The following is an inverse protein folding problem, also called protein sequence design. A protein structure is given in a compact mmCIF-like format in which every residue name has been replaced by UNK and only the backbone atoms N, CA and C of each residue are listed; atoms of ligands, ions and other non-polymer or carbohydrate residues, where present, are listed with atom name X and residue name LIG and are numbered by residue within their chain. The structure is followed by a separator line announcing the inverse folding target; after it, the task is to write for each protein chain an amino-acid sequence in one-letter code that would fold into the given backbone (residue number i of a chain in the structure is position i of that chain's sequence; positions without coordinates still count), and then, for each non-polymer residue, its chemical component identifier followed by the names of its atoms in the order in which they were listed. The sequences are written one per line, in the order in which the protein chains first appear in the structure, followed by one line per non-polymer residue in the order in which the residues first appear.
data_IF_797674903772
#
_entry.id   IF_797674903772
#
_cell.length_a   1.000
_cell.length_b   1.000
_cell.length_c   1.000
_cell.angle_alpha   90.00
_cell.angle_beta   90.00
_cell.angle_gamma   90.00
#
_symmetry.space_group_name_H-M   'P 1'
#
loop_
_entity.id
_entity.type
_entity.pdbx_description
1 polymer ?
#
# COMPACT_ATOMS: atom_id res chain seq x y z
N UNK A 1 -19.98 20.11 -25.23
CA UNK A 1 -19.79 18.72 -25.12
C UNK A 1 -18.87 18.68 -24.18
N UNK A 2 -19.40 17.34 -23.56
CA UNK A 2 -18.42 16.62 -22.17
C UNK A 2 -17.68 15.88 -22.56
N UNK A 3 -16.02 15.87 -21.87
CA UNK A 3 -14.85 15.50 -22.28
C UNK A 3 -15.44 13.93 -22.47
N UNK A 4 -16.39 13.16 -21.33
CA UNK A 4 -16.69 11.74 -21.85
C UNK A 4 -17.73 11.88 -22.85
N UNK A 5 -18.51 12.58 -23.50
CA UNK A 5 -19.23 12.48 -24.43
C UNK A 5 -18.54 12.75 -25.69
N UNK A 6 -17.11 13.31 -25.61
CA UNK A 6 -16.40 13.64 -26.61
C UNK A 6 -15.43 12.45 -27.35
N UNK A 7 -14.95 11.95 -26.22
CA UNK A 7 -14.47 10.48 -26.03
C UNK A 7 -15.34 9.27 -26.70
N UNK A 8 -16.21 8.95 -26.19
CA UNK A 8 -17.19 8.17 -26.84
C UNK A 8 -17.99 8.16 -28.31
N UNK A 9 -17.69 9.54 -28.46
CA UNK A 9 -18.77 9.94 -29.89
C UNK A 9 -17.31 9.70 -30.72
N UNK A 10 -16.06 9.85 -30.61
CA UNK A 10 -14.45 9.58 -31.28
C UNK A 10 -14.61 8.29 -31.61
N UNK A 11 -14.34 7.37 -30.09
CA UNK A 11 -13.63 6.15 -30.73
C UNK A 11 -14.59 5.15 -30.29
N UNK A 12 -15.73 5.97 -30.38
CA UNK A 12 -17.27 4.71 -30.69
C UNK A 12 -17.33 3.61 -29.04
N UNK A 13 -16.43 3.89 -27.95
CA UNK A 13 -16.40 3.04 -26.50
C UNK A 13 -16.40 4.10 -25.75
N UNK A 14 -17.79 4.26 -24.49
CA UNK A 14 -17.69 4.93 -23.58
C UNK A 14 -15.86 4.55 -22.43
N UNK A 15 -15.70 5.94 -21.76
CA UNK A 15 -14.61 6.00 -21.24
C UNK A 15 -14.97 5.34 -19.76
N UNK A 16 -14.12 4.80 -19.02
CA UNK A 16 -14.47 4.20 -17.70
C UNK A 16 -13.23 4.94 -16.70
N UNK A 17 -13.58 5.56 -15.53
CA UNK A 17 -12.70 5.82 -14.49
C UNK A 17 -12.55 5.39 -13.17
N UNK A 18 -11.53 4.65 -12.77
CA UNK A 18 -11.37 3.88 -11.62
C UNK A 18 -10.95 4.48 -10.37
N UNK A 19 -11.42 4.93 -9.34
CA UNK A 19 -10.60 5.61 -8.45
C UNK A 19 -10.35 4.68 -7.14
N UNK A 20 -9.26 4.81 -6.55
CA UNK A 20 -8.57 4.12 -5.36
C UNK A 20 -8.95 5.25 -4.09
N UNK A 21 -9.44 5.06 -3.06
CA UNK A 21 -9.08 5.61 -2.14
C UNK A 21 -7.99 5.57 -1.28
N UNK A 22 -8.12 5.95 0.01
CA UNK A 22 -6.47 6.31 0.87
C UNK A 22 -6.66 4.72 1.93
N UNK A 23 -5.57 3.93 1.86
CA UNK A 23 -5.95 3.13 3.08
C UNK A 23 -4.69 3.52 4.23
N UNK A 24 -5.59 2.58 5.54
CA UNK A 24 -5.06 3.19 6.90
C UNK A 24 -3.51 3.16 6.87
N UNK A 25 -2.89 4.48 6.76
CA UNK A 25 -1.19 4.90 6.98
C UNK A 25 -1.04 4.24 8.03
N UNK A 26 -1.46 4.46 9.23
CA UNK A 26 -1.15 3.83 10.36
C UNK A 26 -1.30 2.56 10.45
N UNK A 27 -1.95 1.80 10.09
CA UNK A 27 -1.43 0.33 9.89
C UNK A 27 -0.14 -0.01 8.99
N UNK A 28 0.43 0.37 8.38
CA UNK A 28 1.48 0.28 7.81
C UNK A 28 2.44 -0.18 8.84
N UNK A 29 3.13 -1.23 7.96
CA UNK A 29 4.29 -2.30 8.79
C UNK A 29 5.70 -0.79 9.26
N UNK A 30 5.99 0.04 8.44
CA UNK A 30 6.47 1.25 9.26
C UNK A 30 6.02 1.99 10.41
N UNK A 31 5.11 1.50 10.98
CA UNK A 31 4.81 1.85 12.28
C UNK A 31 4.17 0.45 13.44
N UNK A 32 4.78 0.50 14.78
CA UNK A 32 4.98 -0.31 15.54
C UNK A 32 3.69 -0.45 16.93
N UNK A 33 3.00 -1.05 17.03
CA UNK A 33 2.56 -0.87 18.56
C UNK A 33 3.41 -0.96 19.28
N UNK A 34 3.22 -0.46 20.68
CA UNK A 34 3.50 -0.44 22.20
C UNK A 34 3.89 -2.15 22.34
N UNK A 35 3.02 -3.31 22.06
CA UNK A 35 3.59 -4.26 22.21
C UNK A 35 4.24 -5.01 21.43
N UNK A 36 4.36 -4.79 20.05
CA UNK A 36 4.99 -5.51 19.15
C UNK A 36 6.35 -4.68 19.01
N UNK A 37 6.71 -3.26 19.44
CA UNK A 37 8.10 -2.43 20.24
C UNK A 37 9.08 -3.39 21.19
N UNK A 38 7.98 -3.74 22.16
CA UNK A 38 9.07 -3.94 23.51
C UNK A 38 9.46 -5.42 23.21
N UNK A 39 8.23 -6.38 22.60
CA UNK A 39 8.55 -7.54 21.85
C UNK A 39 9.59 -7.91 21.08
N UNK A 40 9.72 -6.55 20.29
CA UNK A 40 11.64 -6.58 19.33
C UNK A 40 12.84 -6.60 20.27
N UNK A 41 12.31 -5.58 21.30
CA UNK A 41 13.54 -5.73 22.62
C UNK A 41 13.00 -6.44 23.71
N UNK A 42 13.29 -7.87 23.56
CA UNK A 42 13.10 -8.88 24.28
C UNK A 42 12.06 -8.73 25.26
N UNK A 43 10.72 -8.28 25.29
CA UNK A 43 9.67 -7.84 26.28
C UNK A 43 10.07 -6.66 27.16
N UNK A 44 11.12 -5.91 26.95
CA UNK A 44 11.70 -4.75 27.73
C UNK A 44 11.11 -3.59 28.03
N UNK A 45 10.01 -3.60 28.86
CA UNK A 45 9.33 -1.94 28.61
C UNK A 45 10.35 -0.55 28.23
N UNK A 46 9.89 0.08 27.17
CA UNK A 46 10.51 1.10 27.27
C UNK A 46 9.43 2.54 26.99
N UNK A 47 9.87 3.62 27.44
CA UNK A 47 11.49 3.88 27.95
C UNK A 47 11.21 4.08 29.38
N UNK A 48 12.59 3.76 30.12
CA UNK A 48 12.55 4.48 31.53
C UNK A 48 12.55 5.63 32.24
N UNK A 49 11.24 6.21 32.28
CA UNK A 49 11.41 7.07 33.14
C UNK A 49 10.93 8.56 32.48
N UNK A 50 10.79 8.74 31.00
CA UNK A 50 10.05 9.81 30.39
C UNK A 50 8.57 9.59 29.82
N UNK A 51 7.82 10.59 30.00
CA UNK A 51 6.58 10.78 30.18
C UNK A 51 6.01 11.55 29.61
N UNK A 52 6.04 11.70 28.54
CA UNK A 52 4.88 11.75 27.16
C UNK A 52 4.41 10.71 26.46
N UNK A 53 3.47 10.51 27.87
CA UNK A 53 2.48 9.36 27.54
C UNK A 53 2.49 8.30 28.22
N UNK A 54 2.44 7.98 29.51
CA UNK A 54 2.26 6.73 29.95
C UNK A 54 1.50 6.06 29.58
N UNK A 55 1.85 4.86 28.90
CA UNK A 55 0.74 3.65 29.07
C UNK A 55 -0.43 4.03 27.74
N UNK A 56 -0.57 4.75 26.87
CA UNK A 56 -0.97 5.33 25.82
C UNK A 56 -0.93 4.13 24.52
N UNK A 57 -2.15 2.62 25.00
CA UNK A 57 -2.08 1.69 23.79
C UNK A 57 -2.10 2.31 22.43
N UNK A 58 -2.52 3.39 22.39
CA UNK A 58 -2.63 3.80 20.81
C UNK A 58 -1.38 4.34 19.99
N UNK A 59 -0.13 4.40 21.06
CA UNK A 59 0.90 5.30 20.90
C UNK A 59 1.54 4.30 19.72
N UNK A 60 1.94 4.95 18.65
CA UNK A 60 2.78 4.43 17.51
C UNK A 60 4.36 4.63 17.79
N UNK A 61 5.19 3.57 17.15
CA UNK A 61 6.95 3.77 17.10
C UNK A 61 7.01 3.39 15.62
N UNK A 62 7.71 4.50 14.88
CA UNK A 62 8.15 4.21 13.70
C UNK A 62 9.60 3.10 13.80
N UNK A 63 9.15 2.24 12.52
CA UNK A 63 10.13 0.91 12.87
C UNK A 63 11.85 1.60 12.86
N UNK A 64 12.28 2.98 12.41
CA UNK A 64 13.74 3.19 12.47
C UNK A 64 13.71 3.46 14.24
N UNK A 65 12.96 3.23 14.88
CA UNK A 65 13.42 3.55 16.70
C UNK A 65 14.16 2.34 17.15
N UNK A 66 13.67 0.93 16.15
CA UNK A 66 14.38 0.10 17.06
C UNK A 66 15.97 0.30 16.79
N UNK A 67 16.62 0.89 15.54
CA UNK A 67 17.88 1.00 15.29
C UNK A 67 18.26 2.12 16.31
N UNK A 68 17.76 3.12 16.61
CA UNK A 68 17.83 4.13 17.73
C UNK A 68 18.00 3.60 19.09
N UNK A 69 17.34 2.90 19.50
CA UNK A 69 17.03 2.02 21.08
C UNK A 69 18.59 0.78 21.03
N UNK A 70 18.58 0.66 20.15
CA UNK A 70 19.76 -0.75 19.71
C UNK A 70 21.37 0.52 20.19
N UNK A 71 21.40 1.54 19.76
CA UNK A 71 22.65 2.01 20.26
C UNK A 71 22.58 2.19 21.68
N UNK A 72 24.22 1.59 22.12
CA UNK A 72 24.49 1.64 23.58
C UNK A 72 24.62 3.06 24.46
N UNK A 73 24.94 3.90 23.55
CA UNK A 73 24.50 5.60 24.02
C UNK A 73 23.22 6.60 24.40
N UNK A 74 22.07 5.18 23.65
CA UNK A 74 20.66 6.27 23.81
C UNK A 74 19.70 5.30 25.13
N UNK A 75 20.72 4.21 25.41
CA UNK A 75 20.15 3.61 26.44
C UNK A 75 19.68 4.73 27.62
N UNK A 76 18.26 4.37 28.32
CA UNK A 76 17.68 5.17 29.34
C UNK A 76 17.11 6.56 28.81
N UNK A 77 17.97 7.12 28.02
CA UNK A 77 17.26 8.35 27.23
C UNK A 77 15.98 8.00 26.63
N UNK A 78 14.76 9.07 26.53
CA UNK A 78 13.94 9.22 26.07
C UNK A 78 13.51 9.32 24.55
N UNK A 79 12.78 8.51 23.87
CA UNK A 79 12.58 8.27 22.44
C UNK A 79 12.21 9.47 22.11
N UNK A 80 13.20 9.94 20.82
CA UNK A 80 12.71 11.55 20.04
C UNK A 80 11.76 11.31 19.82
N UNK A 81 11.04 12.31 19.89
CA UNK A 81 9.06 12.62 19.31
C UNK A 81 9.21 12.47 17.67
N UNK A 82 9.73 12.46 16.70
CA UNK A 82 9.59 11.81 15.51
C UNK A 82 10.12 10.63 15.08
N UNK A 83 10.34 9.76 16.65
CA UNK A 83 10.44 8.07 15.87
C UNK A 83 9.05 7.83 16.42
N UNK A 84 7.69 8.70 17.08
CA UNK A 84 6.48 8.11 17.77
C UNK A 84 5.81 8.60 17.13
N UNK A 85 4.63 8.78 17.15
CA UNK A 85 2.92 9.50 16.83
C UNK A 85 2.22 9.20 18.23
N UNK A 86 1.88 9.73 19.17
CA UNK A 86 1.10 9.73 19.95
C UNK A 86 -0.39 9.22 19.31
N UNK A 87 -1.48 8.90 20.46
CA UNK A 87 -2.62 8.69 20.39
C UNK A 87 -3.00 9.32 19.73
N UNK A 88 -3.28 11.15 19.93
CA UNK A 88 -3.88 11.82 19.37
C UNK A 88 -3.33 12.27 17.85
N UNK A 89 -2.10 12.07 17.55
CA UNK A 89 -1.84 11.88 16.23
C UNK A 89 -2.99 10.90 15.65
N UNK A 90 -2.11 9.76 15.68
CA UNK A 90 -2.87 8.69 15.27
C UNK A 90 -4.44 8.98 14.93
N UNK A 91 -5.04 9.34 15.73
CA UNK A 91 -6.12 9.58 15.73
C UNK A 91 -6.87 10.92 14.80
N UNK A 92 -5.56 11.78 14.65
CA UNK A 92 -5.70 12.87 13.41
C UNK A 92 -5.63 12.41 12.34
N UNK A 93 -4.63 11.65 12.00
CA UNK A 93 -3.91 11.28 11.05
C UNK A 93 -5.66 10.19 10.52
N UNK A 94 -5.99 9.52 11.21
CA UNK A 94 -7.19 8.83 10.39
C UNK A 94 -8.66 9.57 10.38
N UNK A 95 -8.59 10.40 11.01
CA UNK A 95 -9.54 11.55 10.73
C UNK A 95 -9.64 11.71 9.48
N UNK A 96 -8.08 12.22 9.02
CA UNK A 96 -7.49 13.10 7.90
C UNK A 96 -8.17 11.96 6.40
N UNK A 97 -7.53 11.02 6.66
CA UNK A 97 -7.65 9.59 5.79
C UNK A 97 -8.91 9.63 5.19
N UNK A 98 -10.30 9.32 6.56
CA UNK A 98 -11.22 9.36 6.68
C UNK A 98 -12.47 10.51 5.82
N UNK A 99 -11.75 11.69 5.59
CA UNK A 99 -12.50 12.82 5.46
C UNK A 99 -11.99 12.83 3.89
N UNK A 100 -10.69 12.75 3.50
CA UNK A 100 -10.41 12.37 2.35
C UNK A 100 -11.18 10.93 1.42
N UNK A 101 -11.12 10.16 2.19
CA UNK A 101 -12.35 8.77 1.34
C UNK A 101 -13.53 9.76 1.93
N UNK A 102 -14.35 10.05 2.05
CA UNK A 102 -15.42 10.95 2.17
C UNK A 102 -15.02 11.50 0.70
N UNK A 103 -14.60 13.01 0.53
CA UNK A 103 -14.66 13.25 -0.72
C UNK A 103 -14.58 12.74 -1.94
N UNK A 104 -13.69 11.46 -1.68
CA UNK A 104 -13.74 10.59 -3.07
C UNK A 104 -14.95 9.86 -3.55
N UNK A 105 -15.32 8.96 -2.28
CA UNK A 105 -17.02 8.96 -2.55
C UNK A 105 -17.79 9.91 -3.02
N UNK A 106 -18.01 11.05 -2.45
CA UNK A 106 -18.82 12.16 -3.21
C UNK A 106 -18.66 12.52 -4.63
N UNK A 107 -16.99 12.48 -4.58
CA UNK A 107 -16.49 12.84 -6.09
C UNK A 107 -17.17 11.80 -7.25
N UNK A 108 -17.48 10.10 -6.74
CA UNK A 108 -17.45 9.47 -7.50
C UNK A 108 -18.85 9.41 -8.03
N UNK A 109 -19.88 9.50 -6.64
CA UNK A 109 -21.44 10.08 -7.09
C UNK A 109 -21.47 10.99 -8.00
N UNK A 110 -21.09 12.02 -7.77
CA UNK A 110 -21.23 13.39 -8.72
C UNK A 110 -21.09 12.90 -10.44
N UNK A 111 -20.06 12.33 -10.45
CA UNK A 111 -19.82 11.86 -11.92
C UNK A 111 -20.68 10.52 -12.20
N UNK A 112 -20.96 9.92 -11.44
CA UNK A 112 -22.15 8.63 -11.73
C UNK A 112 -23.26 9.59 -11.71
N UNK A 113 -23.72 10.36 -11.07
CA UNK A 113 -25.07 10.85 -11.50
C UNK A 113 -25.00 11.78 -12.75
N UNK A 114 -23.89 12.21 -13.50
CA UNK A 114 -24.16 12.99 -14.65
C UNK A 114 -23.78 11.81 -15.91
N UNK A 115 -23.00 10.25 -15.39
CA UNK A 115 -22.38 9.33 -16.26
C UNK A 115 -22.67 7.99 -15.43
N UNK A 116 -24.47 7.79 -15.45
CA UNK A 116 -24.08 6.24 -14.92
C UNK A 116 -23.39 5.25 -14.97
N UNK A 117 -22.83 4.74 -14.18
CA UNK A 117 -21.48 3.50 -14.44
C UNK A 117 -20.42 3.80 -15.11
N UNK A 118 -19.95 4.82 -15.32
CA UNK A 118 -18.96 5.27 -16.13
C UNK A 118 -17.38 5.49 -14.48
N UNK A 119 -17.88 5.29 -13.40
CA UNK A 119 -16.80 5.57 -12.45
C UNK A 119 -16.70 4.65 -11.78
N UNK A 120 -16.03 3.80 -10.80
CA UNK A 120 -15.85 2.91 -10.10
C UNK A 120 -14.60 3.18 -8.71
N UNK A 121 -15.27 2.38 -7.80
CA UNK A 121 -13.96 2.86 -6.44
C UNK A 121 -13.21 1.76 -6.60
N UNK A 122 -12.50 1.36 -6.54
CA UNK A 122 -11.23 0.53 -5.89
C UNK A 122 -10.93 0.80 -4.28
N UNK A 123 -11.36 0.10 -3.47
CA UNK A 123 -11.28 0.29 -1.82
C UNK A 123 -9.81 -0.36 -1.35
N UNK A 124 -9.16 0.55 -1.58
CA UNK A 124 -7.64 0.07 -0.60
C UNK A 124 -7.61 0.20 0.68
N UNK A 125 -8.81 0.79 0.98
CA UNK A 125 -8.72 1.07 2.87
C UNK A 125 -9.42 -0.11 3.20
N UNK A 126 -10.17 -0.84 2.81
CA UNK A 126 -10.87 -2.51 2.86
C UNK A 126 -9.54 -3.50 2.36
N UNK A 127 -8.98 -3.12 1.23
CA UNK A 127 -8.08 -4.03 0.83
C UNK A 127 -7.05 -4.37 1.73
N UNK A 128 -6.26 -3.01 2.46
CA UNK A 128 -5.54 -3.37 3.71
C UNK A 128 -5.90 -3.72 5.09
N UNK A 129 -7.03 -3.51 5.17
CA UNK A 129 -7.90 -4.08 6.34
C UNK A 129 -8.15 -5.41 6.31
N UNK A 130 -8.22 -6.09 5.23
CA UNK A 130 -8.54 -7.39 4.91
C UNK A 130 -7.13 -8.15 4.59
N UNK A 131 -5.99 -7.89 4.94
CA UNK A 131 -4.97 -8.21 4.84
C UNK A 131 -4.97 -8.77 6.11
N UNK A 132 -3.81 -10.13 6.02
CA UNK A 132 -3.51 -11.06 7.04
C UNK A 132 -2.03 -10.25 7.63
N UNK A 133 -2.24 -10.56 9.44
CA UNK A 133 -1.78 -9.66 9.84
C UNK A 133 0.12 -9.79 9.28
N UNK A 134 0.18 -10.96 8.47
CA UNK A 134 1.47 -11.52 8.69
C UNK A 134 2.43 -10.44 7.22
N UNK A 135 1.20 -10.17 6.25
CA UNK A 135 1.35 -9.96 4.70
C UNK A 135 1.72 -8.12 5.32
N UNK A 136 1.23 -7.41 6.44
CA UNK A 136 1.06 -6.34 7.16
C UNK A 136 2.27 -6.13 7.94
N UNK A 137 3.13 -6.95 8.41
CA UNK A 137 4.36 -7.19 8.96
C UNK A 137 5.33 -6.84 8.25
N UNK A 138 6.36 -6.25 8.82
CA UNK A 138 7.84 -5.60 8.75
C UNK A 138 8.74 -7.02 8.88
N UNK A 139 9.17 -7.44 7.53
CA UNK A 139 10.34 -8.52 7.40
C UNK A 139 11.13 -8.92 8.48
N UNK A 140 11.73 -8.18 8.93
CA UNK A 140 12.83 -8.06 9.89
C UNK A 140 11.62 -8.51 11.56
N UNK A 141 10.57 -8.58 11.71
CA UNK A 141 9.97 -8.88 12.82
C UNK A 141 9.26 -10.41 12.38
N UNK A 142 8.89 -10.89 11.10
CA UNK A 142 8.95 -12.02 10.89
C UNK A 142 9.70 -12.96 10.51
N UNK A 143 11.02 -12.72 10.70
CA UNK A 143 12.28 -13.87 10.91
C UNK A 143 12.34 -15.38 11.95
N UNK A 144 11.98 -14.24 13.08
CA UNK A 144 11.58 -15.75 14.09
C UNK A 144 10.56 -16.89 13.72
N UNK A 145 9.59 -16.24 13.02
CA UNK A 145 8.60 -17.05 12.17
C UNK A 145 9.19 -17.92 11.03
N UNK A 146 10.01 -17.22 10.42
CA UNK A 146 11.03 -18.12 9.15
C UNK A 146 11.94 -18.78 9.53
N UNK A 147 12.27 -19.37 10.66
CA UNK A 147 13.52 -20.26 11.03
C UNK A 147 14.67 -19.25 10.68
N UNK A 148 14.27 -17.93 10.76
CA UNK A 148 15.76 -16.39 10.19
C UNK A 148 15.85 -16.55 8.90
N UNK A 149 15.05 -16.85 8.05
CA UNK A 149 15.17 -16.89 6.22
C UNK A 149 14.73 -15.64 6.17
N UNK A 150 16.02 -14.64 5.45
CA UNK A 150 15.38 -13.58 4.99
C UNK A 150 14.62 -13.46 4.10
N UNK A 151 14.56 -14.52 3.17
CA UNK A 151 14.23 -14.67 1.80
C UNK A 151 12.67 -15.02 1.88
N UNK A 152 12.37 -15.90 2.66
CA UNK A 152 11.22 -16.58 3.18
C UNK A 152 10.36 -15.56 3.82
N UNK A 153 11.04 -14.63 5.04
CA UNK A 153 10.33 -13.61 5.65
C UNK A 153 9.93 -11.97 4.73
N UNK A 154 10.98 -11.69 3.44
CA UNK A 154 10.41 -11.09 2.96
C UNK A 154 9.87 -11.44 1.49
N UNK A 155 9.26 -12.35 1.03
CA UNK A 155 8.63 -13.05 0.06
C UNK A 155 6.97 -13.36 1.04
N UNK A 156 7.10 -13.08 2.67
CA UNK A 156 5.21 -13.34 3.19
C UNK A 156 5.08 -11.90 3.32
N UNK A 157 5.62 -10.78 3.86
CA UNK A 157 5.39 -9.08 3.83
C UNK A 157 4.88 -9.42 2.64
N UNK A 158 3.94 -8.41 2.54
CA UNK A 158 3.32 -7.21 0.79
C UNK A 158 3.93 -5.88 0.85
N UNK A 159 4.96 -5.53 1.40
CA UNK A 159 5.94 -4.32 1.71
C UNK A 159 7.23 -4.34 1.51
N UNK A 160 7.73 -3.24 1.34
CA UNK A 160 9.32 -3.16 0.95
C UNK A 160 9.97 -3.04 2.26
N UNK A 161 11.79 -3.16 2.45
CA UNK A 161 12.66 -2.77 3.17
C UNK A 161 11.91 -1.15 3.98
N UNK A 162 11.21 -0.35 3.63
CA UNK A 162 10.88 0.90 4.34
C UNK A 162 9.83 0.58 5.45
N UNK A 163 8.87 -0.64 4.73
CA UNK A 163 7.92 -0.59 5.96
C UNK A 163 6.67 -0.05 5.33
N UNK A 164 6.62 0.77 4.13
CA UNK A 164 5.50 2.07 3.66
C UNK A 164 5.33 1.28 2.26
N UNK A 165 5.99 1.04 1.51
CA UNK A 165 5.73 0.85 -0.13
C UNK A 165 5.64 -0.51 -0.30
N UNK A 166 4.27 -0.82 -1.19
CA UNK A 166 4.55 -2.29 -1.46
C UNK A 166 5.65 -2.86 -2.12
N UNK A 167 5.76 -4.63 -2.09
CA UNK A 167 6.97 -5.10 -2.90
C UNK A 167 5.94 -5.26 -3.80
N UNK A 168 6.61 -5.98 -4.90
CA UNK A 168 6.05 -6.98 -6.15
C UNK A 168 4.90 -7.60 -5.97
N UNK A 169 5.32 -8.02 -4.63
CA UNK A 169 3.53 -9.16 -4.22
C UNK A 169 2.64 -8.48 -4.32
N UNK A 170 3.01 -7.38 -3.29
CA UNK A 170 1.62 -5.71 -2.93
C UNK A 170 0.77 -4.84 -3.96
N UNK A 171 1.98 -4.59 -4.56
CA UNK A 171 1.30 -4.60 -5.81
C UNK A 171 0.94 -5.36 -6.90
N UNK A 172 0.68 -6.59 -7.17
CA UNK A 172 0.13 -7.56 -7.80
C UNK A 172 -1.41 -7.51 -7.47
N UNK A 173 -1.39 -7.47 -5.79
CA UNK A 173 -2.11 -7.77 -5.17
C UNK A 173 -3.34 -6.43 -5.37
N UNK A 174 -2.42 -4.99 -5.14
CA UNK A 174 -3.17 -4.00 -5.86
C UNK A 174 -3.89 -3.67 -7.16
N UNK A 175 -3.12 -4.38 -8.30
CA UNK A 175 -3.10 -4.79 -9.84
C UNK A 175 -4.29 -5.40 -9.73
N UNK A 176 -4.54 -6.62 -9.20
CA UNK A 176 -5.75 -7.42 -9.05
C UNK A 176 -7.17 -6.94 -8.55
N UNK A 177 -7.20 -6.11 -7.31
CA UNK A 177 -7.99 -5.64 -6.59
C UNK A 177 -8.66 -4.40 -7.75
N UNK A 178 -7.99 -4.12 -8.88
CA UNK A 178 -7.94 -2.51 -9.45
C UNK A 178 -8.70 -3.59 -10.88
N UNK A 179 -8.09 -4.91 -11.45
CA UNK A 179 -8.52 -5.52 -12.41
C UNK A 179 -10.14 -6.14 -12.32
N UNK A 180 -9.87 -6.26 -10.90
CA UNK A 180 -11.62 -6.39 -10.70
C UNK A 180 -12.67 -6.00 -11.17
N UNK A 181 -11.80 -4.45 -10.49
CA UNK A 181 -13.45 -3.49 -10.56
C UNK A 181 -13.35 -2.76 -12.45
N UNK A 182 -12.33 -3.30 -12.73
CA UNK A 182 -12.40 -3.41 -14.62
C UNK A 182 -13.36 -3.76 -14.99
N UNK A 183 -13.14 -5.54 -14.77
CA UNK A 183 -13.80 -6.40 -15.29
C UNK A 183 -15.46 -6.34 -15.06
N UNK A 184 -15.64 -5.87 -13.42
CA UNK A 184 -17.06 -5.43 -13.30
C UNK A 184 -17.54 -4.05 -14.03
N UNK A 185 -16.73 -3.49 -14.11
CA UNK A 185 -17.25 -2.02 -14.79
C UNK A 185 -17.45 -2.26 -16.27
N UNK A 186 -16.73 -2.98 -16.67
CA UNK A 186 -16.52 -3.44 -18.34
C UNK A 186 -17.33 -4.64 -19.04
N UNK A 187 -17.95 -5.65 -17.93
CA UNK A 187 -17.88 -6.69 -18.47
C UNK A 187 -17.24 -7.61 -19.22
N UNK A 188 -15.84 -7.62 -19.02
CA UNK A 188 -14.61 -8.03 -19.68
C UNK A 188 -13.87 -8.80 -18.48
N UNK A 189 -13.16 -9.92 -19.46
CA UNK A 189 -12.28 -11.03 -18.22
C UNK A 189 -10.88 -10.81 -18.18
N UNK A 190 -10.02 -9.47 -17.65
CA UNK A 190 -9.05 -9.73 -17.91
C UNK A 190 -8.05 -10.67 -16.93
N UNK A 191 -6.99 -11.69 -16.99
CA UNK A 191 -6.48 -12.29 -16.26
C UNK A 191 -5.68 -11.65 -14.83
N UNK A 192 -6.09 -12.21 -14.19
CA UNK A 192 -5.52 -11.91 -12.84
C UNK A 192 -4.12 -11.98 -12.87
N UNK A 193 -2.80 -11.53 -12.17
CA UNK A 193 -1.73 -11.35 -11.61
C UNK A 193 -1.89 -12.53 -10.93
N UNK A 194 -0.95 -13.78 -11.35
CA UNK A 194 -0.33 -15.17 -9.81
C UNK A 194 0.63 -14.18 -9.21
N UNK A 195 0.26 -13.86 -7.73
CA UNK A 195 1.39 -13.07 -7.36
C UNK A 195 2.22 -14.42 -6.79
N UNK A 196 2.68 -15.76 -6.76
CA UNK A 196 3.44 -17.10 -6.54
C UNK A 196 4.39 -16.65 -7.58
N UNK A 197 4.12 -15.67 -8.86
CA UNK A 197 5.15 -16.14 -9.89
C UNK A 197 6.00 -14.67 -9.23
N UNK A 198 5.67 -13.60 -8.62
CA UNK A 198 6.40 -12.49 -8.15
C UNK A 198 7.14 -13.00 -7.33
N UNK A 199 8.76 -12.81 -7.50
CA UNK A 199 9.58 -13.10 -6.41
C UNK A 199 9.87 -11.55 -5.82
N UNK A 200 10.40 -11.72 -4.44
CA UNK A 200 10.63 -10.30 -4.46
C UNK A 200 12.11 -10.57 -4.50
N UNK A 201 12.47 -9.23 -4.94
CA UNK A 201 14.17 -8.90 -5.30
C UNK A 201 14.32 -7.99 -4.33
N UNK A 202 15.57 -7.30 -3.05
CA UNK A 202 15.20 -6.24 -2.68
C UNK A 202 16.54 -5.45 -3.31
N UNK A 203 17.41 -5.72 -4.44
CA UNK A 203 17.94 -5.30 -4.94
C UNK A 203 16.85 -3.97 -6.26
N UNK A 204 15.68 -4.11 -5.93
CA UNK A 204 14.58 -3.28 -6.54
C UNK A 204 15.51 -2.82 -8.02
N UNK A 205 15.65 -3.93 -9.11
CA UNK A 205 16.29 -3.13 -10.50
C UNK A 205 16.91 -4.55 -10.47
N UNK A 206 16.68 -5.79 -11.42
CA UNK A 206 17.19 -6.26 -12.36
C UNK A 206 17.42 -5.04 -13.74
N UNK A 207 17.85 -4.14 -13.90
CA UNK A 207 17.66 -3.35 -15.15
C UNK A 207 16.75 -4.51 -15.77
N UNK A 208 15.42 -3.65 -16.18
CA UNK A 208 15.11 -4.69 -17.08
C UNK A 208 15.17 -5.12 -17.98
N UNK A 209 15.47 -6.24 -18.20
CA UNK A 209 16.08 -6.87 -19.44
C UNK A 209 15.22 -6.76 -20.30
N UNK A 210 16.14 -6.10 -21.19
CA UNK A 210 15.23 -5.12 -22.13
C UNK A 210 15.02 -6.87 -23.09
N UNK A 211 13.46 -7.81 -22.90
CA UNK A 211 13.31 -9.15 -23.93
C UNK A 211 14.23 -8.30 -25.13
N UNK A 212 15.09 -9.12 -25.57
CA UNK A 212 16.16 -8.82 -26.30
C UNK A 212 15.54 -8.64 -27.99
N UNK A 213 14.23 -8.90 -28.14
CA UNK A 213 13.39 -8.50 -29.35
C UNK A 213 12.10 -9.14 -28.51
N UNK A 214 11.89 -8.71 -27.91
CA UNK A 214 10.33 -8.58 -28.03
C UNK A 214 9.52 -6.89 -28.33
N UNK A 215 8.92 -6.73 -28.65
CA UNK A 215 7.69 -5.91 -28.82
C UNK A 215 6.87 -5.30 -26.87
N UNK A 216 7.67 -4.10 -26.38
CA UNK A 216 6.59 -3.92 -24.99
C UNK A 216 5.71 -3.47 -25.62
N UNK A 217 5.16 -4.07 -26.30
CA UNK A 217 3.53 -3.70 -26.82
C UNK A 217 3.25 -4.80 -28.15
N UNK A 218 2.08 -5.43 -28.40
CA UNK A 218 1.93 -6.13 -28.81
C UNK A 218 1.54 -5.33 -29.98
N UNK A 219 2.07 -5.81 -31.55
CA UNK A 219 1.80 -5.54 -32.93
C UNK A 219 -0.08 -4.31 -32.97
N UNK A 220 -0.79 -5.48 -31.75
CA UNK A 220 -2.19 -4.88 -31.98
C UNK A 220 -2.43 -3.82 -31.09
N UNK A 221 -1.66 -3.37 -30.11
CA UNK A 221 -1.90 -2.75 -28.91
C UNK A 221 -1.26 -1.31 -29.42
N UNK A 222 0.33 -1.17 -30.17
CA UNK A 222 0.71 -0.29 -30.99
C UNK A 222 -0.05 0.32 -31.93
N UNK A 223 -0.74 -0.85 -32.57
CA UNK A 223 -1.47 0.06 -33.88
C UNK A 223 -2.38 0.99 -33.20
N UNK A 224 -3.11 0.16 -32.16
CA UNK A 224 -4.20 0.84 -31.80
C UNK A 224 -3.75 2.03 -30.78
N UNK A 225 -2.49 2.35 -29.90
CA UNK A 225 -1.89 3.73 -29.21
C UNK A 225 -1.53 4.85 -30.66
N UNK A 226 -0.69 4.14 -32.14
CA UNK A 226 -0.60 5.31 -32.90
C UNK A 226 -2.08 6.11 -33.63
N UNK A 227 -3.39 5.07 -33.79
CA UNK A 227 -4.64 5.84 -34.21
C UNK A 227 -5.14 6.71 -33.02
N UNK A 228 -4.66 6.74 -31.40
CA UNK A 228 -5.28 7.23 -30.73
C UNK A 228 -4.61 8.51 -30.77
N UNK A 229 -3.57 8.82 -31.04
CA UNK A 229 -2.88 10.10 -31.59
C UNK A 229 -2.90 11.34 -32.83
N UNK A 230 -3.37 10.26 -33.32
CA UNK A 230 -3.97 11.39 -35.06
C UNK A 230 -5.56 11.96 -34.50
#
# INVERSE_FOLDING_TARGET
MTLAGGLAQRNGVPSYIVVGNIGDITDLPYFLTKATFEAALGGSPWPWGYAEGNDDDGMLMTFPALRWVQDPSNQGAALPSHYTLTSTEVTTVGGIVDAYNAVINNTINMVNAQYPGTCALFDANALMADLDARHKTHFMLLLPQMENDVGAAAATTYFSLDGVHPNPKGYGLVANAVLEVINDLTDADYPMVDLNTLSWDPAYGHPLQKEANGPLLTPEAAIVLENMFQ
#
